data_IF_119607300590
#
_entry.id   IF_119607300590
#
_cell.length_a   1.000
_cell.length_b   1.000
_cell.length_c   1.000
_cell.angle_alpha   90.00
_cell.angle_beta   90.00
_cell.angle_gamma   90.00
#
_symmetry.space_group_name_H-M   'P 1'
#
loop_
_entity.id
_entity.type
_entity.pdbx_description
1 polymer ?
#
# COMPACT_ATOMS: atom_id res chain seq x y z
N UNK A 1 8.99 -51.44 8.43
CA UNK A 1 8.27 -50.71 8.35
C UNK A 1 7.74 -49.23 9.35
N UNK A 2 7.92 -47.89 8.49
CA UNK A 2 8.34 -47.21 9.44
C UNK A 2 6.20 -46.00 9.18
N UNK A 3 5.34 -46.41 9.74
CA UNK A 3 3.93 -45.80 9.70
C UNK A 3 4.32 -44.06 10.30
N UNK A 4 4.25 -43.37 8.88
CA UNK A 4 4.01 -41.88 8.76
C UNK A 4 2.83 -41.49 9.48
N UNK A 5 2.94 -41.40 10.80
CA UNK A 5 1.74 -40.36 11.61
C UNK A 5 1.53 -39.12 10.26
N UNK A 6 0.77 -39.24 9.54
CA UNK A 6 -0.19 -38.11 8.59
C UNK A 6 -0.47 -37.01 9.91
N UNK A 7 -0.27 -36.04 10.19
CA UNK A 7 -1.02 -34.74 10.75
C UNK A 7 -1.86 -34.66 10.10
N UNK A 8 -3.49 -35.21 11.04
CA UNK A 8 -4.69 -34.77 10.54
C UNK A 8 -4.24 -33.15 10.03
N UNK A 9 -4.97 -32.51 9.26
CA UNK A 9 -5.24 -30.89 9.22
C UNK A 9 -6.84 -30.77 9.70
N UNK A 10 -6.56 -30.56 10.97
CA UNK A 10 -7.86 -30.20 11.72
C UNK A 10 -8.71 -28.83 11.19
N UNK A 11 -9.51 -28.74 10.44
CA UNK A 11 -9.93 -27.48 9.87
C UNK A 11 -10.86 -26.73 10.80
N UNK A 12 -10.24 -25.88 11.68
CA UNK A 12 -10.62 -25.05 12.77
C UNK A 12 -11.55 -24.49 12.51
N UNK A 13 -12.62 -24.22 13.10
CA UNK A 13 -13.95 -23.04 12.74
C UNK A 13 -14.08 -22.64 14.24
N UNK A 14 -12.97 -21.29 14.03
CA UNK A 14 -13.25 -20.58 15.16
C UNK A 14 -14.11 -19.37 14.78
N UNK A 15 -15.40 -18.58 15.63
CA UNK A 15 -15.59 -17.81 16.33
C UNK A 15 -15.49 -16.69 17.03
N UNK A 16 -15.48 -15.27 16.56
CA UNK A 16 -15.15 -14.70 17.81
C UNK A 16 -16.32 -14.01 18.35
N UNK A 17 -16.48 -14.03 19.93
CA UNK A 17 -17.81 -13.71 20.29
C UNK A 17 -17.55 -12.72 21.46
N UNK A 18 -16.71 -11.91 20.84
CA UNK A 18 -16.85 -10.59 22.08
C UNK A 18 -16.46 -9.65 21.39
N UNK A 19 -16.88 -8.32 21.60
CA UNK A 19 -17.03 -7.04 21.68
C UNK A 19 -15.62 -6.88 20.92
N UNK A 20 -15.29 -5.88 19.56
CA UNK A 20 -13.92 -5.16 19.89
C UNK A 20 -13.98 -4.06 19.09
N UNK A 21 -13.39 -3.32 19.89
CA UNK A 21 -12.88 -1.63 19.32
C UNK A 21 -11.56 -1.82 18.25
N UNK A 22 -11.87 -1.15 17.64
CA UNK A 22 -10.89 -0.17 16.80
C UNK A 22 -9.83 1.10 16.54
N UNK A 23 -8.64 1.01 17.30
CA UNK A 23 -7.68 2.23 17.64
C UNK A 23 -6.96 2.13 16.70
N UNK A 24 -6.64 3.14 15.19
CA UNK A 24 -5.61 3.27 14.11
C UNK A 24 -4.92 4.08 15.65
N UNK A 25 -3.76 3.50 15.72
CA UNK A 25 -2.29 4.30 16.04
C UNK A 25 -0.85 4.03 15.51
N UNK A 26 -1.47 3.92 13.98
CA UNK A 26 -0.32 3.70 12.58
C UNK A 26 0.65 4.67 13.24
N UNK A 27 1.72 5.06 12.70
CA UNK A 27 2.72 5.91 12.92
C UNK A 27 2.51 6.58 11.07
N UNK A 28 1.22 6.08 10.34
CA UNK A 28 1.96 6.30 8.67
C UNK A 28 0.67 7.11 8.97
N UNK A 29 1.35 8.69 8.08
CA UNK A 29 0.48 9.51 7.25
C UNK A 29 -1.27 8.88 6.59
N UNK A 30 -1.87 9.92 7.06
CA UNK A 30 -3.29 9.31 6.47
C UNK A 30 -3.34 10.05 5.12
N UNK A 31 -4.57 9.64 4.26
CA UNK A 31 -4.36 10.13 2.99
C UNK A 31 -4.82 11.83 2.73
N UNK A 32 -4.95 12.17 3.86
CA UNK A 32 -4.91 14.26 3.96
C UNK A 32 -3.84 14.73 3.72
N UNK A 33 -3.17 14.08 5.12
CA UNK A 33 -1.36 14.33 5.30
C UNK A 33 -0.45 14.04 4.02
N UNK A 34 -0.50 12.96 2.99
CA UNK A 34 -0.46 12.46 2.06
C UNK A 34 0.01 13.49 0.89
N UNK A 35 -1.47 14.07 0.63
CA UNK A 35 -1.63 14.71 -0.43
C UNK A 35 -0.95 16.22 0.39
N UNK A 36 -1.10 16.38 1.03
CA UNK A 36 -0.89 17.63 1.62
C UNK A 36 0.70 17.86 1.58
N UNK A 37 1.70 16.74 1.97
CA UNK A 37 2.81 16.34 1.54
C UNK A 37 3.39 16.62 0.00
N UNK A 38 3.01 16.09 -0.48
CA UNK A 38 3.50 16.09 -1.91
C UNK A 38 2.92 18.10 -2.61
N UNK A 39 1.52 18.10 -2.41
CA UNK A 39 1.24 19.39 -2.83
C UNK A 39 2.93 20.66 -2.39
N UNK A 40 3.29 20.37 -1.41
CA UNK A 40 4.17 21.06 -0.81
C UNK A 40 5.45 20.49 -1.13
N UNK A 41 5.60 19.97 -2.13
CA UNK A 41 7.16 19.04 -2.50
C UNK A 41 7.69 20.42 -3.54
N UNK A 42 8.79 20.56 -3.39
CA UNK A 42 9.76 21.39 -4.22
C UNK A 42 10.14 21.11 -5.25
N UNK A 43 9.33 20.38 -6.94
CA UNK A 43 10.20 19.81 -7.58
C UNK A 43 11.19 20.28 -8.45
N UNK A 44 12.73 20.16 -8.61
CA UNK A 44 13.10 20.94 -9.53
C UNK A 44 12.82 21.26 -10.87
N UNK A 45 13.33 22.67 -11.32
CA UNK A 45 12.40 23.16 -12.55
C UNK A 45 12.39 22.04 -13.90
N UNK A 46 13.65 21.55 -13.59
CA UNK A 46 14.10 20.51 -14.76
C UNK A 46 13.20 19.03 -15.00
N UNK A 47 12.55 19.01 -13.43
CA UNK A 47 11.87 17.47 -13.19
C UNK A 47 10.35 17.54 -14.16
N UNK A 48 10.01 15.93 -14.35
CA UNK A 48 8.89 15.76 -14.81
C UNK A 48 7.72 15.68 -13.80
N UNK A 49 8.39 15.87 -12.26
CA UNK A 49 7.45 15.68 -11.33
C UNK A 49 6.71 13.95 -10.81
N UNK A 50 7.85 12.76 -11.30
CA UNK A 50 7.94 11.94 -10.98
C UNK A 50 7.49 11.44 -9.61
N UNK A 51 6.36 10.99 -9.63
CA UNK A 51 6.23 10.42 -8.12
C UNK A 51 5.53 8.69 -8.11
N UNK A 52 6.70 8.03 -7.75
CA UNK A 52 5.77 6.11 -7.50
C UNK A 52 5.38 5.95 -6.15
N UNK A 53 4.03 5.60 -6.31
CA UNK A 53 3.07 5.06 -4.96
C UNK A 53 3.38 3.66 -4.64
N UNK A 54 4.40 3.54 -3.73
CA UNK A 54 4.61 2.17 -2.93
C UNK A 54 4.55 1.84 -1.74
N UNK A 55 4.47 0.62 -1.24
CA UNK A 55 4.26 0.21 0.36
C UNK A 55 3.11 0.56 0.86
N UNK A 56 1.39 0.13 -0.13
CA UNK A 56 0.60 0.06 0.34
C UNK A 56 -0.15 -1.26 0.02
N UNK A 57 -1.17 -1.27 0.02
CA UNK A 57 -2.52 -2.56 -0.79
C UNK A 57 -2.18 -2.65 -1.96
N UNK A 58 -2.48 -2.81 -2.67
CA UNK A 58 -2.65 -2.55 -4.62
C UNK A 58 -3.96 -1.72 -4.93
N UNK A 59 -5.29 -1.69 -3.94
CA UNK A 59 -6.26 -0.47 -4.31
C UNK A 59 -5.47 0.58 -4.20
N UNK A 60 -4.86 0.69 -2.76
CA UNK A 60 -4.73 2.34 -1.85
C UNK A 60 -3.53 3.04 -2.92
N UNK A 61 -2.07 2.23 -3.22
CA UNK A 61 -1.39 2.67 -4.52
C UNK A 61 -2.00 3.25 -5.57
N UNK A 62 -2.36 2.07 -6.20
CA UNK A 62 -3.23 2.78 -7.23
C UNK A 62 -4.56 3.66 -7.63
N UNK A 63 -5.19 4.08 -6.59
CA UNK A 63 -6.02 5.26 -6.17
C UNK A 63 -5.15 6.41 -6.05
N UNK A 64 -4.05 6.61 -5.53
CA UNK A 64 -3.39 7.75 -5.23
C UNK A 64 -2.47 8.40 -6.03
N UNK A 65 -1.87 7.48 -6.65
CA UNK A 65 -1.43 7.39 -8.61
C UNK A 65 -2.10 7.72 -9.12
N UNK A 66 -3.27 7.64 -9.26
CA UNK A 66 -4.56 8.09 -10.64
C UNK A 66 -5.25 9.40 -9.91
N UNK A 67 -4.88 9.72 -8.46
CA UNK A 67 -5.56 10.82 -8.53
C UNK A 67 -4.20 11.56 -8.37
N UNK A 68 -3.01 11.59 -8.09
CA UNK A 68 -1.93 12.50 -8.38
C UNK A 68 -1.75 12.47 -10.43
N UNK A 69 -1.99 12.02 -11.03
CA UNK A 69 -2.12 11.69 -12.15
C UNK A 69 -3.35 13.00 -12.64
N UNK A 70 -4.64 12.84 -12.31
CA UNK A 70 -5.23 14.07 -12.46
C UNK A 70 -4.64 15.48 -11.54
N UNK A 71 -3.74 15.02 -11.19
CA UNK A 71 -3.21 16.85 -10.48
C UNK A 71 -2.02 16.97 -11.37
N UNK A 72 -1.93 16.45 -12.63
CA UNK A 72 -0.40 16.38 -13.80
C UNK A 72 0.71 16.01 -12.76
N UNK A 73 0.92 15.49 -11.98
CA UNK A 73 2.19 14.75 -11.60
C UNK A 73 2.17 13.38 -12.45
N UNK A 74 3.51 13.28 -12.83
CA UNK A 74 3.91 11.89 -13.74
C UNK A 74 3.74 10.82 -12.41
N UNK A 75 2.72 10.09 -12.39
CA UNK A 75 2.38 9.22 -10.91
C UNK A 75 2.59 7.59 -11.43
N UNK A 76 2.98 6.59 -10.83
CA UNK A 76 2.39 5.43 -11.07
C UNK A 76 2.51 4.76 -9.88
N UNK A 77 2.17 3.51 -9.70
CA UNK A 77 2.28 2.29 -8.53
C UNK A 77 2.74 1.38 -9.18
N UNK A 78 4.18 0.72 -8.99
CA UNK A 78 4.84 0.10 -9.66
C UNK A 78 4.52 -1.57 -9.39
N UNK A 79 4.32 -1.95 -10.32
CA UNK A 79 3.99 -3.91 -10.37
C UNK A 79 5.44 -4.58 -9.73
N UNK A 80 5.91 -5.40 -8.75
CA UNK A 80 7.00 -5.74 -8.12
C UNK A 80 7.80 -6.67 -9.33
N UNK A 81 8.86 -6.10 -9.53
CA UNK A 81 10.02 -6.44 -10.38
C UNK A 81 10.10 -5.38 -11.61
N UNK A 82 9.05 -4.42 -11.86
CA UNK A 82 9.21 -3.48 -12.98
C UNK A 82 10.62 -2.89 -12.52
N UNK A 83 11.30 -2.24 -13.26
CA UNK A 83 12.66 -1.17 -13.58
C UNK A 83 11.98 0.27 -14.85
N UNK A 84 12.46 0.98 -14.10
CA UNK A 84 12.30 2.53 -14.70
C UNK A 84 13.55 2.99 -14.78
N UNK A 85 13.48 3.95 -15.93
CA UNK A 85 15.01 4.34 -16.14
C UNK A 85 14.65 6.36 -16.05
N UNK A 86 15.51 6.87 -15.54
CA UNK A 86 15.50 8.13 -15.49
C UNK A 86 16.70 8.75 -16.19
#
# INVERSE_FOLDING_TARGET
ESKRNRKQNVDLHIEAKCDYSYFDFSSHADNAHLHNYIENLKFKSSSNSDIFCIHGDNKSTTSLASELVIKNYNSVAPETGEIYHF
#
